data_IF_881837156725
#
_entry.id   IF_881837156725
#
_cell.length_a   1.000
_cell.length_b   1.000
_cell.length_c   1.000
_cell.angle_alpha   90.00
_cell.angle_beta   90.00
_cell.angle_gamma   90.00
#
_symmetry.space_group_name_H-M   'P 1'
#
loop_
_entity.id
_entity.type
_entity.pdbx_description
1 polymer ?
#
# COMPACT_ATOMS: atom_id res chain seq x y z
N UNK A 1 15.11 -5.86 -17.74
CA UNK A 1 13.94 -6.06 -16.96
C UNK A 1 13.71 -6.39 -15.22
N UNK A 2 14.39 -6.00 -14.68
CA UNK A 2 14.27 -6.74 -13.33
C UNK A 2 12.98 -7.17 -12.53
N UNK A 3 11.87 -6.63 -12.97
CA UNK A 3 10.56 -6.73 -12.34
C UNK A 3 9.94 -8.22 -13.16
N UNK A 4 10.17 -8.44 -14.18
CA UNK A 4 10.11 -10.20 -14.61
C UNK A 4 10.89 -11.05 -13.51
N UNK A 5 12.10 -11.32 -13.17
CA UNK A 5 12.64 -12.04 -12.26
C UNK A 5 11.81 -12.81 -11.14
N UNK A 6 11.13 -12.48 -10.69
CA UNK A 6 10.07 -12.48 -9.80
C UNK A 6 9.00 -13.87 -10.14
N UNK A 7 8.77 -13.65 -10.89
CA UNK A 7 7.65 -14.70 -12.30
C UNK A 7 8.67 -15.83 -12.35
N UNK A 8 9.88 -15.35 -13.27
CA UNK A 8 10.41 -16.80 -13.62
C UNK A 8 11.14 -17.71 -12.28
N UNK A 9 11.35 -17.04 -11.84
CA UNK A 9 11.67 -17.88 -10.13
C UNK A 9 10.25 -18.53 -10.14
N UNK A 10 9.03 -18.09 -10.07
CA UNK A 10 7.97 -19.32 -9.35
C UNK A 10 7.91 -20.43 -9.89
N UNK A 11 8.34 -20.73 -11.50
CA UNK A 11 8.31 -21.89 -12.35
C UNK A 11 9.53 -22.85 -11.29
N UNK A 12 10.70 -22.36 -10.95
CA UNK A 12 11.55 -23.24 -10.42
C UNK A 12 11.90 -23.44 -8.80
N UNK A 13 11.50 -22.06 -8.30
CA UNK A 13 11.50 -22.21 -6.92
C UNK A 13 10.77 -20.96 -6.44
N UNK A 14 9.68 -22.14 -6.51
CA UNK A 14 7.91 -21.01 -5.86
C UNK A 14 8.50 -20.62 -4.71
N UNK A 15 8.94 -21.21 -3.57
CA UNK A 15 9.16 -20.04 -2.14
C UNK A 15 10.01 -19.38 -2.19
N UNK A 16 11.17 -19.19 -3.08
CA UNK A 16 12.26 -18.17 -2.83
C UNK A 16 11.66 -16.75 -3.84
N UNK A 17 10.57 -17.45 -5.15
CA UNK A 17 10.07 -16.19 -5.65
C UNK A 17 9.08 -15.61 -5.05
N UNK A 18 7.92 -16.16 -4.45
CA UNK A 18 7.19 -15.79 -3.53
C UNK A 18 7.54 -14.86 -2.08
N UNK A 19 9.48 -15.07 -1.53
CA UNK A 19 9.73 -14.24 -0.34
C UNK A 19 10.50 -13.33 -1.97
N UNK A 20 10.73 -12.81 -2.70
CA UNK A 20 11.07 -12.01 -3.33
C UNK A 20 10.04 -11.06 -4.22
N UNK A 21 8.82 -11.54 -3.77
CA UNK A 21 7.45 -10.55 -4.38
C UNK A 21 7.30 -10.27 -2.93
N UNK A 22 6.77 -10.98 -2.24
CA UNK A 22 6.58 -10.47 -0.93
C UNK A 22 7.69 -9.11 -0.47
N UNK A 23 8.62 -9.19 -0.73
CA UNK A 23 9.70 -8.14 0.12
C UNK A 23 10.14 -6.80 -1.11
N UNK A 24 9.44 -7.15 -2.83
CA UNK A 24 10.23 -6.28 -3.52
C UNK A 24 9.09 -5.88 -4.70
N UNK A 25 8.14 -6.92 -4.72
CA UNK A 25 7.31 -6.40 -5.73
C UNK A 25 6.09 -6.02 -5.44
N UNK A 26 5.80 -4.47 -6.27
CA UNK A 26 4.62 -3.69 -5.77
C UNK A 26 3.22 -4.09 -6.22
N UNK A 27 2.21 -4.07 -5.87
CA UNK A 27 1.07 -4.22 -5.98
C UNK A 27 0.56 -3.95 -7.51
N UNK A 28 1.08 -2.46 -8.08
CA UNK A 28 0.54 -2.59 -9.24
C UNK A 28 1.27 -3.58 -10.48
N UNK A 29 2.44 -3.72 -10.48
CA UNK A 29 3.13 -5.03 -11.20
C UNK A 29 2.41 -6.14 -11.45
N UNK A 30 2.13 -6.63 -10.10
CA UNK A 30 1.60 -7.90 -9.58
C UNK A 30 0.22 -8.32 -10.33
N UNK A 31 -0.67 -6.70 -10.23
CA UNK A 31 -2.18 -6.39 -10.62
C UNK A 31 -2.15 -7.03 -12.24
N UNK A 32 -1.13 -5.79 -13.09
CA UNK A 32 -1.33 -5.91 -14.44
C UNK A 32 -0.77 -7.27 -14.82
N UNK A 33 0.38 -7.85 -14.00
CA UNK A 33 0.80 -9.10 -14.83
C UNK A 33 -0.61 -9.99 -14.88
N UNK A 34 -1.28 -10.11 -13.72
CA UNK A 34 -1.92 -10.96 -13.62
C UNK A 34 -3.17 -10.61 -14.69
N UNK A 35 -3.40 -9.45 -14.66
CA UNK A 35 -4.77 -9.07 -15.49
C UNK A 35 -4.32 -9.52 -17.01
N UNK A 36 -3.18 -8.65 -17.41
CA UNK A 36 -2.60 -9.54 -18.86
C UNK A 36 -2.42 -10.80 -19.06
N UNK A 37 -1.85 -11.57 -18.17
CA UNK A 37 -1.45 -13.43 -17.98
C UNK A 37 -3.41 -13.75 -18.31
N UNK A 38 -3.80 -13.91 -17.53
CA UNK A 38 -5.50 -14.22 -17.37
C UNK A 38 -6.40 -13.57 -18.60
N UNK A 39 -6.22 -12.67 -19.29
CA UNK A 39 -7.25 -12.04 -20.39
C UNK A 39 -6.57 -12.38 -21.46
N UNK A 40 -5.04 -13.33 -21.76
CA UNK A 40 -4.43 -13.58 -22.87
C UNK A 40 -5.20 -15.57 -22.14
N UNK A 41 -4.74 -15.55 -21.20
CA UNK A 41 -5.21 -17.24 -20.92
C UNK A 41 -6.72 -17.27 -21.82
N UNK A 42 -7.67 -16.80 -21.51
CA UNK A 42 -8.97 -16.77 -21.91
C UNK A 42 -9.04 -16.26 -23.10
N UNK A 43 -8.16 -15.39 -24.00
CA UNK A 43 -8.28 -15.37 -25.22
C UNK A 43 -7.88 -16.30 -26.05
N UNK A 44 -6.90 -16.93 -25.76
CA UNK A 44 -6.55 -18.40 -26.16
C UNK A 44 -7.58 -19.29 -26.15
N UNK A 45 -8.05 -19.43 -24.90
CA UNK A 45 -9.26 -20.76 -24.92
C UNK A 45 -10.06 -20.65 -25.74
N UNK A 46 -10.69 -18.99 -25.66
CA UNK A 46 -11.76 -18.47 -27.17
C UNK A 46 -11.18 -18.46 -28.62
N UNK A 47 -10.40 -19.11 -28.56
CA UNK A 47 -9.62 -18.51 -30.47
C UNK A 47 -10.65 -19.82 -31.35
N UNK A 48 -10.61 -20.97 -30.98
CA UNK A 48 -11.31 -21.82 -31.65
C UNK A 48 -12.99 -21.20 -32.27
N UNK A 49 -13.94 -20.42 -31.00
CA UNK A 49 -14.66 -19.24 -31.29
C UNK A 49 -14.55 -17.61 -32.80
N UNK A 50 -13.26 -17.37 -32.71
CA UNK A 50 -12.52 -16.51 -33.23
C UNK A 50 -12.38 -16.60 -34.70
N UNK A 51 -12.27 -18.20 -35.09
CA UNK A 51 -11.80 -18.34 -36.47
C UNK A 51 -13.32 -18.08 -37.40
N UNK A 52 -14.39 -18.33 -37.07
CA UNK A 52 -15.91 -18.56 -37.44
C UNK A 52 -17.03 -17.29 -37.18
N UNK A 53 -16.55 -16.15 -36.51
CA UNK A 53 -17.90 -15.35 -35.83
C UNK A 53 -17.60 -13.61 -35.87
N UNK A 54 -18.34 -13.12 -36.88
CA UNK A 54 -18.18 -10.88 -35.90
C UNK A 54 -18.00 -10.91 -34.39
N UNK A 55 -17.60 -10.56 -34.00
CA UNK A 55 -17.39 -10.18 -32.98
C UNK A 55 -16.24 -10.14 -32.01
N UNK A 56 -15.14 -9.84 -32.39
CA UNK A 56 -13.45 -9.88 -31.68
C UNK A 56 -13.79 -9.04 -30.66
N UNK A 57 -14.05 -7.82 -30.83
CA UNK A 57 -14.28 -6.87 -29.42
C UNK A 57 -15.05 -6.93 -28.34
N UNK A 58 -16.42 -7.96 -28.89
CA UNK A 58 -17.11 -8.07 -27.74
C UNK A 58 -16.72 -8.91 -26.57
N UNK A 59 -16.35 -9.87 -27.38
CA UNK A 59 -15.07 -11.65 -26.24
C UNK A 59 -13.82 -11.06 -26.38
N UNK A 60 -13.34 -9.94 -26.95
CA UNK A 60 -12.04 -9.45 -26.14
C UNK A 60 -12.46 -8.72 -24.91
N UNK A 61 -13.45 -8.01 -25.15
CA UNK A 61 -13.92 -7.08 -23.62
C UNK A 61 -14.81 -8.15 -22.76
N UNK A 62 -15.57 -8.93 -23.37
CA UNK A 62 -15.92 -10.02 -22.14
C UNK A 62 -14.56 -10.76 -21.45
N UNK A 63 -13.25 -10.91 -22.14
CA UNK A 63 -12.07 -12.13 -21.25
C UNK A 63 -11.85 -11.16 -20.47
N UNK A 64 -11.40 -10.00 -21.22
CA UNK A 64 -10.95 -8.86 -19.93
C UNK A 64 -11.95 -8.10 -18.64
N UNK A 65 -13.07 -8.15 -18.84
CA UNK A 65 -14.33 -7.88 -17.96
C UNK A 65 -14.02 -9.34 -16.46
N UNK A 66 -14.34 -10.39 -17.44
CA UNK A 66 -13.89 -11.81 -16.21
C UNK A 66 -12.56 -12.03 -15.81
N UNK A 67 -11.34 -11.60 -16.26
CA UNK A 67 -10.52 -11.16 -15.70
C UNK A 67 -9.91 -10.26 -14.73
N UNK A 68 -10.89 -9.38 -14.91
CA UNK A 68 -10.94 -8.31 -13.80
C UNK A 68 -11.60 -8.60 -12.86
N UNK A 69 -12.66 -9.31 -12.97
CA UNK A 69 -13.51 -9.62 -11.77
C UNK A 69 -12.87 -10.95 -11.19
N UNK A 70 -11.97 -11.88 -11.70
CA UNK A 70 -11.46 -12.41 -11.14
C UNK A 70 -10.40 -12.14 -9.62
N UNK A 71 -9.62 -10.80 -9.95
CA UNK A 71 -8.80 -9.97 -9.49
C UNK A 71 -9.20 -9.19 -8.40
N UNK A 72 -10.98 -9.22 -8.60
CA UNK A 72 -11.74 -8.43 -7.16
C UNK A 72 -11.56 -9.52 -6.51
N UNK A 73 -12.12 -10.73 -6.79
CA UNK A 73 -12.47 -11.85 -5.89
C UNK A 73 -11.38 -12.20 -5.44
N UNK A 74 -10.31 -12.26 -5.83
CA UNK A 74 -9.09 -12.71 -4.98
C UNK A 74 -9.03 -11.69 -4.28
N UNK A 75 -9.22 -9.83 -4.17
CA UNK A 75 -8.55 -8.99 -3.59
C UNK A 75 -9.80 -8.85 -2.73
N UNK A 76 -11.03 -9.22 -2.72
CA UNK A 76 -12.16 -8.42 -1.57
C UNK A 76 -12.46 -9.62 -1.09
N UNK A 77 -12.70 -10.93 -1.23
CA UNK A 77 -12.76 -11.85 -0.49
C UNK A 77 -11.82 -13.15 0.11
N UNK A 78 -11.03 -13.98 -0.89
CA UNK A 78 -9.94 -14.72 -0.78
C UNK A 78 -8.62 -14.03 0.11
N UNK A 79 -8.37 -12.95 -0.51
CA UNK A 79 -7.21 -12.44 0.64
C UNK A 79 -7.37 -11.80 2.44
N UNK A 80 -8.65 -10.82 2.60
CA UNK A 80 -9.29 -11.26 3.97
C UNK A 80 -9.50 -12.19 4.25
N UNK A 81 -10.25 -13.09 3.88
CA UNK A 81 -10.47 -14.33 4.19
C UNK A 81 -9.09 -15.43 4.87
N UNK A 82 -8.51 -14.73 4.27
CA UNK A 82 -6.72 -15.82 4.19
C UNK A 82 -6.44 -15.07 5.88
N UNK A 83 -6.40 -13.98 5.73
CA UNK A 83 -6.39 -12.75 6.47
C UNK A 83 -7.11 -13.25 7.70
N UNK A 84 -7.99 -13.11 7.92
CA UNK A 84 -8.70 -14.10 8.88
C UNK A 84 -8.53 -15.07 9.70
N UNK A 85 -8.79 -16.10 8.30
CA UNK A 85 -8.06 -17.78 8.98
C UNK A 85 -6.37 -17.63 9.63
N UNK A 86 -5.43 -17.36 9.45
CA UNK A 86 -4.05 -16.76 9.64
C UNK A 86 -4.64 -16.09 11.17
N UNK A 87 -4.82 -15.21 11.59
CA UNK A 87 -5.08 -14.25 12.52
C UNK A 87 -6.06 -15.37 13.99
N UNK A 88 -6.84 -16.26 13.45
CA UNK A 88 -7.89 -16.94 14.50
C UNK A 88 -6.78 -17.64 15.03
N UNK A 89 -5.69 -18.06 13.78
CA UNK A 89 -4.67 -19.99 14.39
C UNK A 89 -3.29 -18.70 14.79
N UNK A 90 -3.18 -18.02 14.66
CA UNK A 90 -2.01 -17.74 15.13
C UNK A 90 -2.46 -16.10 16.12
N UNK A 91 -3.19 -15.62 16.55
CA UNK A 91 -3.76 -14.68 17.48
C UNK A 91 -2.45 -13.76 17.53
N UNK A 92 -2.34 -13.22 15.94
CA UNK A 92 -1.09 -11.86 15.67
C UNK A 92 -2.00 -10.87 15.97
N UNK A 93 -3.04 -10.10 16.64
CA UNK A 93 -3.94 -8.87 16.90
C UNK A 93 -4.76 -8.58 16.70
N UNK A 94 -5.28 -7.64 16.37
CA UNK A 94 -6.45 -6.84 15.64
C UNK A 94 -6.61 -7.39 14.45
N UNK A 95 -7.64 -7.95 13.66
CA UNK A 95 -7.64 -7.89 12.25
C UNK A 95 -7.32 -7.25 11.40
N UNK A 96 -7.59 -6.21 11.92
CA UNK A 96 -7.76 -4.79 10.80
C UNK A 96 -6.19 -4.28 10.59
N UNK A 97 -5.44 -4.69 11.65
CA UNK A 97 -4.15 -4.20 11.74
C UNK A 97 -2.84 -5.33 10.92
N UNK A 98 -3.32 -6.64 10.88
CA UNK A 98 -2.84 -7.86 10.19
C UNK A 98 -3.16 -7.41 9.20
N UNK A 99 -4.67 -7.12 8.56
CA UNK A 99 -5.35 -7.02 6.70
C UNK A 99 -4.22 -5.31 6.79
N UNK A 100 -4.49 -4.72 7.39
CA UNK A 100 -3.65 -3.33 6.54
C UNK A 100 -1.78 -3.43 6.42
N UNK A 101 -1.41 -4.57 7.14
CA UNK A 101 0.04 -4.53 6.87
C UNK A 101 0.58 -6.12 6.09
N UNK A 102 -0.09 -6.63 5.88
CA UNK A 102 0.08 -7.97 5.34
C UNK A 102 -0.71 -8.26 3.69
N UNK A 103 -1.94 -7.51 3.95
CA UNK A 103 -2.79 -7.14 2.34
C UNK A 103 -2.18 -6.96 1.14
N UNK A 104 -1.13 -6.38 1.38
CA UNK A 104 0.04 -5.95 -0.24
C UNK A 104 0.71 -6.84 -0.12
N UNK A 105 1.06 -7.57 0.29
CA UNK A 105 2.28 -8.24 0.13
C UNK A 105 1.08 -9.71 -0.05
N UNK A 106 0.20 -10.18 1.00
CA UNK A 106 -0.37 -11.24 0.16
C UNK A 106 -0.97 -11.71 -1.53
N UNK A 107 -1.64 -9.98 -1.25
CA UNK A 107 -2.09 -10.20 -2.94
C UNK A 107 -1.67 -10.09 -3.53
N UNK A 108 -0.42 -9.30 -3.67
CA UNK A 108 0.21 -9.34 -4.87
C UNK A 108 1.22 -11.09 -5.07
N UNK A 109 1.62 -11.82 -3.99
CA UNK A 109 1.94 -12.96 -4.11
C UNK A 109 1.01 -13.90 -4.77
N UNK A 110 -0.85 -13.81 -4.36
CA UNK A 110 -1.83 -14.67 -5.05
C UNK A 110 -1.91 -14.08 -6.08
N UNK A 111 -1.93 -12.45 -6.73
CA UNK A 111 -1.84 -12.20 -8.07
C UNK A 111 -0.31 -12.72 -9.07
N UNK A 112 0.62 -12.91 -8.39
CA UNK A 112 1.83 -13.26 -9.45
C UNK A 112 1.61 -14.75 -9.27
N UNK A 113 0.99 -15.48 -8.51
CA UNK A 113 0.61 -17.04 -8.63
C UNK A 113 -0.31 -17.05 -9.56
N UNK A 114 -1.48 -16.16 -9.67
CA UNK A 114 -2.51 -16.38 -10.59
C UNK A 114 -1.69 -16.31 -12.10
N UNK A 115 -0.72 -14.80 -12.38
CA UNK A 115 -0.45 -15.10 -13.74
C UNK A 115 0.97 -15.96 -13.95
N UNK A 116 1.33 -16.60 -13.45
CA UNK A 116 2.23 -17.78 -13.62
C UNK A 116 1.32 -18.55 -13.99
N UNK A 117 0.25 -18.98 -13.25
CA UNK A 117 -0.96 -20.28 -13.68
C UNK A 117 -1.23 -20.14 -15.14
N UNK A 118 -1.78 -18.60 -15.43
CA UNK A 118 -2.72 -18.04 -16.56
C UNK A 118 -1.48 -18.29 -17.45
N UNK A 119 0.20 -18.31 -17.87
CA UNK A 119 1.05 -18.22 -19.02
C UNK A 119 1.09 -19.50 -18.95
N UNK A 120 1.14 -20.78 -17.94
CA UNK A 120 1.36 -22.37 -18.32
C UNK A 120 -0.19 -22.70 -18.98
N UNK A 121 -1.02 -21.77 -18.55
CA UNK A 121 -2.35 -22.47 -19.21
C UNK A 121 -2.48 -21.49 -20.94
N UNK A 122 -1.46 -20.66 -21.24
CA UNK A 122 -1.21 -19.97 -22.55
C UNK A 122 -0.27 -20.91 -23.51
N UNK A 123 0.81 -21.36 -22.43
CA UNK A 123 1.92 -22.29 -23.44
C UNK A 123 0.88 -23.75 -23.58
N UNK A 124 0.31 -24.23 -22.38
CA UNK A 124 -0.63 -26.02 -22.78
C UNK A 124 -1.60 -25.54 -23.60
N UNK A 125 -2.30 -24.68 -23.90
CA UNK A 125 -3.24 -24.33 -24.80
C UNK A 125 -2.36 -24.41 -26.46
N UNK A 126 -1.59 -23.42 -26.45
CA UNK A 126 -0.56 -23.98 -27.38
C UNK A 126 -0.20 -25.13 -27.97
N UNK A 127 0.00 -25.78 -26.96
CA UNK A 127 0.79 -26.74 -27.55
C UNK A 127 -0.18 -28.14 -28.04
N UNK A 128 -0.76 -28.40 -26.83
CA UNK A 128 -2.58 -28.94 -26.94
C UNK A 128 -2.86 -29.01 -28.35
N UNK A 129 -2.86 -27.64 -29.14
CA UNK A 129 -2.84 -27.41 -30.63
C UNK A 129 -1.86 -28.17 -31.47
N UNK A 130 -0.86 -27.50 -31.10
CA UNK A 130 0.63 -27.85 -31.71
C UNK A 130 0.73 -29.77 -31.97
N UNK A 131 -0.14 -30.53 -31.59
CA UNK A 131 -0.08 -31.87 -30.90
C UNK A 131 -1.03 -32.25 -31.73
N UNK A 132 -2.04 -31.57 -32.13
CA UNK A 132 -3.34 -32.20 -32.95
C UNK A 132 -4.22 -32.61 -31.82
N UNK A 133 -4.03 -32.82 -30.67
CA UNK A 133 -4.80 -33.80 -29.58
C UNK A 133 -6.28 -32.72 -29.56
N UNK A 134 -6.47 -31.64 -29.67
CA UNK A 134 -7.75 -30.98 -29.59
C UNK A 134 -8.79 -31.64 -30.63
N UNK A 135 -7.86 -31.70 -31.67
CA UNK A 135 -8.51 -32.16 -33.14
C UNK A 135 -9.33 -33.17 -32.73
N UNK A 136 -8.37 -34.22 -32.17
CA UNK A 136 -8.23 -35.87 -32.30
C UNK A 136 -9.49 -35.99 -31.60
N UNK A 137 -9.27 -34.97 -29.83
CA UNK A 137 -10.50 -35.34 -28.89
C UNK A 137 -11.98 -35.05 -29.32
N UNK A 138 -11.73 -34.04 -30.00
CA UNK A 138 -13.07 -33.53 -30.78
C UNK A 138 -13.93 -34.05 -31.55
N UNK A 139 -12.99 -34.73 -32.39
CA UNK A 139 -13.72 -36.06 -33.33
C UNK A 139 -14.40 -37.00 -32.39
N UNK A 140 -13.35 -37.65 -31.67
CA UNK A 140 -13.62 -38.93 -30.94
C UNK A 140 -14.84 -38.50 -30.34
N UNK A 141 -15.18 -37.53 -29.69
CA UNK A 141 -16.65 -36.80 -29.08
C UNK A 141 -17.89 -36.72 -29.97
N UNK A 142 -17.41 -36.46 -31.45
CA UNK A 142 -18.60 -36.12 -32.01
C UNK A 142 -18.83 -37.80 -32.28
N UNK A 143 -17.71 -38.46 -32.95
CA UNK A 143 -18.49 -39.99 -33.02
C UNK A 143 -18.87 -40.54 -31.44
N UNK A 144 -18.49 -40.51 -30.79
CA UNK A 144 -19.22 -41.14 -29.26
C UNK A 144 -20.79 -40.14 -29.03
N UNK A 145 -21.09 -39.29 -29.65
CA UNK A 145 -22.08 -38.36 -29.90
C UNK A 145 -23.04 -39.04 -30.58
N UNK A 146 -22.86 -39.14 -31.57
CA UNK A 146 -23.19 -39.52 -33.00
C UNK A 146 -23.82 -41.17 -32.23
N UNK A 147 -23.03 -42.20 -32.04
CA UNK A 147 -23.77 -43.35 -31.40
C UNK A 147 -24.42 -43.10 -30.31
N UNK A 148 -24.20 -42.29 -29.08
CA UNK A 148 -25.06 -42.33 -28.26
C UNK A 148 -27.02 -41.66 -28.85
N UNK A 149 -26.75 -40.83 -29.98
CA UNK A 149 -27.88 -39.89 -30.67
C UNK A 149 -28.48 -41.52 -31.49
N UNK A 150 -28.02 -42.31 -31.69
CA UNK A 150 -28.22 -43.51 -32.67
C UNK A 150 -29.23 -44.72 -31.81
N UNK A 151 -28.46 -44.66 -30.52
CA UNK A 151 -28.97 -45.36 -29.28
C UNK A 151 -29.88 -44.96 -28.38
N UNK A 152 -30.47 -43.77 -29.01
CA UNK A 152 -31.69 -43.01 -28.41
C UNK A 152 -31.59 -43.00 -27.10
N UNK A 153 -30.45 -42.60 -26.73
CA UNK A 153 -29.77 -42.10 -25.28
C UNK A 153 -29.66 -40.92 -24.78
N UNK A 154 -29.90 -40.00 -26.09
CA UNK A 154 -29.11 -38.51 -25.96
C UNK A 154 -30.44 -37.33 -26.75
N UNK A 155 -31.57 -36.89 -25.88
CA UNK A 155 -32.28 -35.87 -26.62
C UNK A 155 -31.80 -35.30 -27.61
N UNK A 156 -32.56 -34.72 -28.71
CA UNK A 156 -31.69 -34.03 -29.85
C UNK A 156 -31.50 -32.46 -29.53
N UNK A 157 -31.84 -32.07 -29.07
CA UNK A 157 -31.92 -30.67 -27.89
C UNK A 157 -30.79 -30.58 -27.27
N UNK A 158 -30.67 -31.51 -26.80
CA UNK A 158 -29.57 -31.54 -25.54
C UNK A 158 -27.78 -31.57 -26.38
N UNK A 159 -28.04 -32.07 -27.83
CA UNK A 159 -26.56 -31.86 -29.07
C UNK A 159 -26.11 -31.15 -29.06
N UNK A 160 -26.37 -29.56 -29.76
CA UNK A 160 -26.53 -28.79 -29.47
C UNK A 160 -25.27 -28.24 -28.39
N UNK A 161 -26.03 -28.26 -27.67
CA UNK A 161 -25.53 -28.06 -25.93
C UNK A 161 -24.42 -28.55 -25.61
N UNK A 162 -24.36 -29.90 -26.39
CA UNK A 162 -23.05 -30.51 -25.95
C UNK A 162 -21.95 -30.72 -26.69
N UNK A 163 -22.61 -30.72 -28.30
CA UNK A 163 -21.52 -30.34 -29.05
C UNK A 163 -20.63 -28.63 -29.18
N UNK A 164 -21.19 -27.96 -28.46
CA UNK A 164 -20.54 -27.08 -28.61
C UNK A 164 -19.77 -26.49 -27.41
N UNK A 165 -19.82 -27.51 -26.46
CA UNK A 165 -19.00 -27.67 -25.03
C UNK A 165 -17.55 -28.02 -25.09
N UNK A 166 -17.48 -26.87 -25.26
CA UNK A 166 -15.62 -27.04 -25.15
C UNK A 166 -14.67 -27.41 -23.43
N UNK A 167 -15.55 -28.81 -23.85
CA UNK A 167 -14.86 -29.41 -22.38
C UNK A 167 -13.48 -29.81 -22.40
N UNK A 168 -12.83 -29.69 -23.20
CA UNK A 168 -11.41 -29.88 -22.87
C UNK A 168 -10.57 -28.74 -22.75
N UNK A 169 -10.83 -27.39 -22.63
CA UNK A 169 -10.23 -26.08 -22.07
C UNK A 169 -10.64 -25.64 -20.82
N UNK A 170 -12.12 -26.32 -20.48
CA UNK A 170 -13.00 -26.06 -19.26
C UNK A 170 -12.61 -27.04 -18.21
N UNK A 171 -12.58 -28.35 -18.82
CA UNK A 171 -12.00 -29.63 -17.54
C UNK A 171 -10.82 -29.57 -17.53
N UNK A 172 -9.69 -29.12 -17.92
CA UNK A 172 -8.07 -28.75 -17.83
C UNK A 172 -8.05 -27.61 -16.55
N UNK A 173 -8.70 -26.18 -17.28
CA UNK A 173 -8.47 -24.94 -16.38
C UNK A 173 -8.92 -25.49 -14.44
N UNK A 174 -10.08 -26.36 -14.35
CA UNK A 174 -10.72 -27.03 -13.05
C UNK A 174 -9.86 -28.18 -12.53
N UNK A 175 -9.27 -28.97 -13.44
CA UNK A 175 -8.82 -29.99 -13.01
C UNK A 175 -6.83 -29.95 -13.01
N UNK A 176 -6.43 -29.06 -13.66
CA UNK A 176 -5.07 -28.50 -13.44
C UNK A 176 -4.69 -27.21 -12.78
N UNK A 177 -5.32 -26.80 -13.62
CA UNK A 177 -4.45 -25.05 -13.13
C UNK A 177 -5.16 -24.53 -11.91
N UNK A 178 -6.21 -24.89 -11.69
CA UNK A 178 -6.78 -24.95 -10.28
C UNK A 178 -5.90 -25.27 -9.23
N UNK A 179 -5.67 -26.50 -9.33
CA UNK A 179 -4.60 -27.16 -8.00
C UNK A 179 -3.28 -26.78 -7.86
N UNK A 180 -2.86 -26.04 -9.27
CA UNK A 180 -1.30 -25.75 -9.36
C UNK A 180 -1.67 -24.03 -8.47
N UNK A 181 -2.50 -23.56 -8.93
CA UNK A 181 -2.90 -21.72 -8.43
C UNK A 181 -2.84 -22.24 -6.90
N UNK A 182 -3.72 -23.27 -6.16
CA UNK A 182 -4.36 -23.32 -4.42
C UNK A 182 -2.85 -23.84 -4.25
N UNK A 183 -1.85 -24.60 -5.19
CA UNK A 183 -0.83 -25.02 -4.51
C UNK A 183 0.35 -23.33 -4.06
N UNK A 184 0.78 -22.76 -5.04
CA UNK A 184 0.88 -21.29 -4.99
C UNK A 184 0.34 -20.41 -3.68
N UNK A 185 -0.93 -20.26 -4.07
CA UNK A 185 -1.51 -19.47 -2.98
C UNK A 185 -1.20 -20.44 -1.24
N UNK A 186 -1.13 -21.51 -1.76
CA UNK A 186 -0.75 -22.39 -0.06
C UNK A 186 0.69 -21.60 -0.05
N UNK A 187 1.77 -21.50 -0.32
CA UNK A 187 3.53 -21.12 -0.99
C UNK A 187 3.24 -19.52 -0.31
N UNK A 188 2.33 -18.90 -0.85
CA UNK A 188 1.89 -17.78 -0.70
C UNK A 188 1.65 -17.06 0.37
N UNK A 189 1.15 -17.58 1.21
CA UNK A 189 -0.10 -17.34 2.73
C UNK A 189 0.94 -18.24 3.48
N UNK A 190 1.84 -19.24 3.40
CA UNK A 190 3.01 -19.63 4.13
C UNK A 190 4.18 -18.86 4.11
N UNK A 191 4.37 -18.50 3.12
CA UNK A 191 5.76 -17.25 3.09
C UNK A 191 5.45 -15.86 3.51
N UNK A 192 4.16 -15.31 3.39
CA UNK A 192 3.87 -14.19 3.72
C UNK A 192 3.84 -13.72 5.44
N UNK A 193 3.35 -15.13 5.65
CA UNK A 193 2.92 -15.22 7.26
C UNK A 193 3.58 -15.74 7.90
N UNK A 194 4.89 -16.59 7.51
CA UNK A 194 5.82 -17.13 7.93
C UNK A 194 5.65 -18.13 8.77
N UNK A 195 4.49 -19.16 8.92
CA UNK A 195 3.07 -20.41 9.32
C UNK A 195 3.90 -21.39 9.01
N UNK A 196 3.99 -22.18 10.17
CA UNK A 196 3.96 -23.85 9.63
C UNK A 196 2.98 -24.31 8.36
N UNK A 197 3.31 -25.13 7.80
CA UNK A 197 2.89 -25.76 6.45
C UNK A 197 1.14 -26.12 6.96
N UNK A 198 1.13 -27.33 7.96
CA UNK A 198 -0.23 -27.58 8.81
C UNK A 198 -1.51 -25.83 8.72
N UNK A 199 -0.76 -25.26 9.45
CA UNK A 199 -1.41 -23.63 9.69
C UNK A 199 -2.00 -22.83 8.21
N UNK A 200 -1.12 -22.77 7.65
CA UNK A 200 -1.10 -22.06 6.04
C UNK A 200 -2.07 -22.94 5.36
N UNK A 201 -2.21 -24.57 5.17
CA UNK A 201 -2.99 -25.42 4.64
C UNK A 201 -4.41 -24.51 4.71
N UNK A 202 -4.68 -25.17 6.21
CA UNK A 202 -5.97 -24.74 6.89
C UNK A 202 -6.47 -23.10 6.31
N UNK A 203 -5.52 -22.05 6.39
CA UNK A 203 -5.60 -20.53 6.25
C UNK A 203 -6.41 -20.61 4.79
N UNK A 204 -5.38 -21.28 3.74
CA UNK A 204 -5.92 -21.54 2.50
C UNK A 204 -7.28 -22.67 2.13
N UNK A 205 -7.47 -23.42 3.35
CA UNK A 205 -8.99 -24.08 2.96
C UNK A 205 -10.12 -23.16 3.13
N UNK A 206 -9.60 -22.60 4.42
CA UNK A 206 -10.79 -21.62 4.95
C UNK A 206 -11.18 -20.27 4.14
N UNK A 207 -9.78 -19.90 3.76
CA UNK A 207 -9.91 -18.41 2.38
C UNK A 207 -10.51 -19.63 0.97
N UNK A 208 -10.70 -20.60 0.74
CA UNK A 208 -11.22 -21.16 -0.49
C UNK A 208 -12.68 -21.48 -0.37
N UNK A 209 -13.06 -21.74 1.00
CA UNK A 209 -14.10 -21.96 1.52
C UNK A 209 -15.10 -20.61 1.83
N UNK A 210 -14.43 -19.85 1.98
CA UNK A 210 -15.60 -18.67 1.65
C UNK A 210 -15.17 -17.64 0.32
N UNK A 211 -14.78 -18.25 -0.33
CA UNK A 211 -14.77 -17.97 -1.48
C UNK A 211 -16.01 -18.73 -2.19
N UNK A 212 -15.62 -20.25 -2.22
CA UNK A 212 -16.98 -20.62 -2.31
C UNK A 212 -18.17 -20.00 -1.65
N UNK A 213 -18.59 -19.76 -0.65
CA UNK A 213 -19.75 -19.21 -0.01
C UNK A 213 -20.13 -18.16 -0.90
N UNK A 214 -19.18 -16.91 -1.01
CA UNK A 214 -19.38 -15.76 -1.89
C UNK A 214 -19.83 -15.90 -3.16
N UNK A 215 -19.49 -17.02 -3.94
CA UNK A 215 -19.86 -17.51 -5.34
C UNK A 215 -21.46 -16.97 -5.83
N UNK A 216 -22.48 -17.14 -4.87
CA UNK A 216 -23.76 -16.63 -5.46
C UNK A 216 -24.01 -15.42 -4.98
N UNK A 217 -22.84 -14.04 -4.91
CA UNK A 217 -23.08 -12.95 -4.52
C UNK A 217 -22.06 -12.08 -6.07
N UNK A 218 -20.89 -13.34 -6.28
CA UNK A 218 -19.65 -12.62 -7.81
C UNK A 218 -20.95 -12.34 -8.78
N UNK A 219 -21.83 -12.70 -8.89
CA UNK A 219 -22.90 -11.55 -10.36
C UNK A 219 -23.19 -10.67 -9.83
N UNK A 220 -23.06 -9.58 -8.54
CA UNK A 220 -23.29 -8.53 -8.76
C UNK A 220 -21.70 -7.68 -8.30
N UNK A 221 -20.67 -8.46 -8.89
CA UNK A 221 -19.15 -8.28 -9.17
C UNK A 221 -18.95 -7.85 -10.70
N UNK A 222 -20.18 -8.65 -11.48
CA UNK A 222 -20.26 -8.23 -12.77
C UNK A 222 -20.87 -7.15 -13.13
N UNK A 223 -21.14 -6.78 -12.26
CA UNK A 223 -22.65 -5.34 -12.29
C UNK A 223 -22.07 -4.21 -12.09
N UNK A 224 -20.91 -4.53 -10.99
CA UNK A 224 -19.95 -3.27 -10.29
C UNK A 224 -19.28 -2.93 -11.54
N UNK A 225 -18.46 -4.11 -12.44
CA UNK A 225 -17.28 -4.03 -13.28
C UNK A 225 -17.72 -3.41 -14.41
N UNK A 226 -19.55 -3.33 -14.83
CA UNK A 226 -20.44 -3.24 -16.33
C UNK A 226 -20.88 -1.96 -15.88
N UNK A 227 -21.03 -1.20 -14.60
CA UNK A 227 -21.49 0.33 -14.17
C UNK A 227 -20.07 1.78 -14.54
N UNK A 228 -19.87 2.61 -15.03
CA UNK A 228 -19.08 3.33 -15.11
C UNK A 228 -19.24 4.17 -13.74
N UNK A 229 -20.24 4.74 -13.54
CA UNK A 229 -20.85 4.68 -12.47
C UNK A 229 -20.19 4.03 -10.62
N UNK A 230 -20.50 3.16 -10.58
CA UNK A 230 -19.90 1.86 -9.39
C UNK A 230 -18.46 1.77 -9.87
N UNK A 231 -17.46 1.71 -10.59
CA UNK A 231 -16.58 1.39 -10.95
C UNK A 231 -15.84 2.77 -10.61
N UNK A 232 -16.07 3.98 -10.84
CA UNK A 232 -15.73 5.76 -9.91
C UNK A 232 -15.77 5.50 -8.54
N UNK A 233 -17.23 4.56 -7.69
CA UNK A 233 -17.18 4.54 -6.59
C UNK A 233 -16.18 4.00 -5.84
N UNK A 234 -16.18 2.44 -6.88
CA UNK A 234 -15.26 1.64 -6.06
C UNK A 234 -13.68 1.92 -6.10
N UNK A 235 -13.63 2.63 -7.12
CA UNK A 235 -12.37 3.24 -7.68
C UNK A 235 -11.90 4.34 -6.17
N UNK A 236 -12.64 5.26 -6.39
CA UNK A 236 -12.17 6.10 -5.07
C UNK A 236 -12.28 5.43 -3.55
N UNK A 237 -13.36 4.62 -3.03
CA UNK A 237 -13.08 3.80 -2.13
C UNK A 237 -11.78 2.82 -1.86
N UNK A 238 -11.36 2.10 -3.41
CA UNK A 238 -10.84 1.11 -3.00
C UNK A 238 -9.04 1.82 -3.03
N UNK A 239 -9.18 3.07 -4.35
CA UNK A 239 -8.10 3.75 -3.78
C UNK A 239 -7.55 4.52 -2.50
N UNK A 240 -8.25 4.70 -1.53
CA UNK A 240 -7.65 5.26 -0.64
C UNK A 240 -7.15 4.24 0.27
N UNK A 241 -7.82 2.84 0.72
CA UNK A 241 -6.78 1.37 0.95
C UNK A 241 -5.86 0.99 0.37
N UNK A 242 -5.99 1.34 -1.06
CA UNK A 242 -4.96 0.68 -2.16
C UNK A 242 -3.92 1.54 -1.57
N UNK A 243 -3.28 3.04 -1.14
CA UNK A 243 -2.68 3.54 -1.19
C UNK A 243 -1.91 3.79 0.28
N UNK A 244 -2.89 3.35 1.62
CA UNK A 244 -2.97 3.08 2.56
C UNK A 244 -1.54 1.81 2.83
N UNK A 245 -1.92 0.74 2.04
CA UNK A 245 -1.58 -0.58 2.36
C UNK A 245 -0.15 -0.57 1.17
N UNK A 246 0.23 0.00 0.04
CA UNK A 246 1.41 0.76 -0.53
C UNK A 246 2.33 1.08 0.30
N UNK A 247 1.60 2.41 1.20
CA UNK A 247 2.66 3.06 2.50
C UNK A 247 2.83 2.07 3.22
N UNK A 248 2.41 1.20 3.81
CA UNK A 248 2.57 0.21 4.84
C UNK A 248 3.79 -0.88 4.17
N UNK A 249 3.54 -1.12 2.78
CA UNK A 249 4.28 -2.18 2.50
C UNK A 249 6.24 -1.43 2.25
N UNK A 250 5.58 -0.05 1.47
CA UNK A 250 6.85 0.67 1.10
C UNK A 250 7.45 1.12 2.20
N UNK A 251 6.51 1.06 3.74
CA UNK A 251 7.65 1.69 4.71
C UNK A 251 8.11 0.32 5.39
N UNK A 252 7.57 -0.68 5.20
CA UNK A 252 8.20 -2.23 5.84
C UNK A 252 9.52 -2.27 5.14
N UNK A 253 9.57 -2.70 3.59
CA UNK A 253 10.48 -2.51 2.95
C UNK A 253 12.07 -1.51 3.01
N UNK A 254 11.48 -0.20 3.21
CA UNK A 254 12.41 0.84 3.31
C UNK A 254 12.98 0.20 4.82
N UNK A 255 12.63 -0.14 5.90
CA UNK A 255 12.64 -0.54 7.66
C UNK A 255 13.97 -1.72 7.30
N UNK A 256 13.59 -2.54 6.29
CA UNK A 256 14.44 -3.55 6.15
C UNK A 256 15.38 -3.17 5.27
N UNK A 257 15.61 -2.40 4.29
CA UNK A 257 17.00 -2.39 3.81
C UNK A 257 17.79 -1.11 4.35
N UNK A 258 17.24 -0.18 5.07
CA UNK A 258 17.89 0.78 6.72
C UNK A 258 18.64 -0.32 7.55
N UNK A 259 17.86 -1.33 8.11
CA UNK A 259 18.18 -2.27 9.20
C UNK A 259 19.73 -3.13 8.44
N UNK A 260 19.24 -3.42 7.40
CA UNK A 260 20.68 -4.15 6.41
C UNK A 260 21.77 -3.70 6.06
N UNK A 261 21.10 -1.98 5.79
CA UNK A 261 22.59 -1.13 5.69
C UNK A 261 23.45 -0.99 6.86
N UNK A 262 22.73 -0.86 7.60
CA UNK A 262 23.17 -0.40 9.59
C UNK A 262 23.71 -1.99 10.22
N UNK A 263 23.23 -3.09 9.29
CA UNK A 263 23.99 -4.40 9.61
C UNK A 263 25.01 -4.58 9.20
N UNK A 264 25.34 -4.23 7.48
CA UNK A 264 26.53 -4.25 7.00
C UNK A 264 27.48 -3.38 7.12
N UNK A 265 26.93 -2.03 7.11
CA UNK A 265 27.99 -0.95 7.70
C UNK A 265 26.97 0.12 9.07
N UNK A 266 27.69 -0.05 10.03
CA UNK A 266 27.16 0.24 11.00
C UNK A 266 27.88 1.86 11.00
N UNK A 267 28.56 2.26 10.27
CA UNK A 267 28.83 3.51 10.38
C UNK A 267 27.97 4.28 9.40
N UNK A 268 26.69 3.82 8.62
CA UNK A 268 25.88 4.59 7.61
C UNK A 268 25.02 6.01 8.56
N UNK A 269 25.42 6.69 8.82
CA UNK A 269 24.74 7.93 9.23
C UNK A 269 23.05 8.26 8.57
N UNK A 270 23.19 7.96 7.64
CA UNK A 270 22.13 8.08 7.01
C UNK A 270 20.87 6.99 7.08
N UNK A 271 21.80 5.82 7.13
CA UNK A 271 20.92 4.60 7.00
C UNK A 271 20.20 4.88 8.79
N UNK A 272 20.81 5.30 9.80
CA UNK A 272 20.46 5.38 11.24
C UNK A 272 19.21 6.37 11.37
N UNK A 273 19.57 7.33 10.68
CA UNK A 273 18.48 8.53 10.68
C UNK A 273 17.41 8.19 9.55
N UNK A 274 17.74 7.22 8.56
CA UNK A 274 16.47 6.81 7.98
C UNK A 274 14.94 5.87 9.08
N UNK A 275 16.26 5.15 9.89
CA UNK A 275 15.50 4.23 11.00
C UNK A 275 14.51 5.14 11.85
N UNK A 276 15.55 5.95 12.31
CA UNK A 276 14.41 6.87 13.23
C UNK A 276 13.24 7.80 12.97
N UNK A 277 13.22 7.78 11.75
CA UNK A 277 12.23 8.59 10.81
C UNK A 277 11.23 7.75 10.82
N UNK A 278 11.25 6.05 10.41
CA UNK A 278 10.08 4.65 10.04
C UNK A 278 9.98 4.42 11.85
N UNK A 279 10.38 4.64 12.81
CA UNK A 279 10.04 4.44 14.36
C UNK A 279 9.43 5.77 14.77
N UNK A 280 9.60 6.86 14.29
CA UNK A 280 8.85 8.24 14.79
C UNK A 280 7.36 7.63 13.89
N UNK A 281 7.43 7.07 12.65
CA UNK A 281 6.63 6.89 11.86
C UNK A 281 5.28 6.19 12.61
N UNK A 282 5.99 5.04 13.54
CA UNK A 282 5.32 3.95 14.15
C UNK A 282 4.91 4.80 15.43
N UNK A 283 5.41 5.84 16.02
CA UNK A 283 5.34 6.51 17.33
C UNK A 283 5.97 5.81 18.16
N UNK A 284 7.16 4.89 17.86
CA UNK A 284 8.12 4.48 18.64
C UNK A 284 9.39 5.53 19.13
N UNK A 285 9.26 6.49 19.64
CA UNK A 285 10.07 7.62 20.26
C UNK A 285 11.14 7.21 20.88
N UNK A 286 11.76 6.31 21.39
CA UNK A 286 12.42 6.34 22.39
C UNK A 286 13.39 5.46 21.30
N UNK A 287 12.99 4.74 20.37
CA UNK A 287 13.68 3.91 18.85
C UNK A 287 14.31 4.80 17.93
N UNK A 288 13.37 5.80 17.78
CA UNK A 288 13.91 6.97 17.28
C UNK A 288 15.02 8.01 17.31
N UNK A 289 14.34 8.01 19.06
CA UNK A 289 15.71 9.24 19.36
C UNK A 289 17.08 8.08 19.25
N UNK A 290 16.88 7.06 19.71
CA UNK A 290 18.05 6.27 19.77
C UNK A 290 19.10 6.34 18.46
N UNK A 291 18.05 5.40 17.18
CA UNK A 291 18.79 6.00 15.91
C UNK A 291 19.22 7.47 15.28
N UNK A 292 18.66 8.19 15.92
CA UNK A 292 19.04 9.56 15.60
C UNK A 292 20.14 10.26 16.38
N UNK A 293 20.22 9.59 18.10
CA UNK A 293 21.15 10.19 18.59
C UNK A 293 22.64 9.10 17.66
N UNK A 294 22.36 7.79 17.26
CA UNK A 294 23.61 7.29 16.36
C UNK A 294 23.68 7.72 15.40
N UNK A 295 22.82 8.57 14.67
CA UNK A 295 23.58 9.02 13.50
C UNK A 295 24.34 10.26 13.99
N UNK A 296 23.90 11.30 14.67
CA UNK A 296 24.79 11.81 15.41
C UNK A 296 26.05 11.65 15.65
N UNK A 297 26.58 10.71 16.48
CA UNK A 297 27.69 10.23 17.09
C UNK A 297 28.39 9.45 15.56
N UNK A 298 27.99 8.95 14.75
CA UNK A 298 28.85 8.97 13.49
C UNK A 298 29.10 9.93 12.48
N UNK A 299 28.08 10.84 11.86
CA UNK A 299 28.27 11.99 11.35
C UNK A 299 27.20 13.35 12.10
N UNK A 300 28.55 13.55 12.56
CA UNK A 300 27.99 14.95 13.68
C UNK A 300 27.32 15.94 12.41
N UNK A 301 27.98 16.46 11.13
CA UNK A 301 27.45 17.02 10.58
C UNK A 301 26.11 16.76 9.88
N UNK A 302 25.51 15.85 10.86
CA UNK A 302 23.76 15.46 9.97
C UNK A 302 22.84 16.43 10.25
N UNK A 303 22.60 17.25 10.00
CA UNK A 303 21.57 18.77 10.50
C UNK A 303 20.18 17.87 10.14
N UNK A 304 19.66 17.06 9.43
CA UNK A 304 18.22 16.40 9.59
C UNK A 304 18.02 15.83 11.00
N UNK A 305 19.08 14.75 11.25
CA UNK A 305 18.79 13.97 12.97
C UNK A 305 19.22 15.12 13.61
N UNK A 306 20.07 16.18 13.97
CA UNK A 306 20.01 17.12 14.73
C UNK A 306 18.36 17.80 15.09
N UNK A 307 18.24 18.46 13.84
CA UNK A 307 16.58 18.79 13.42
C UNK A 307 15.72 17.85 14.54
N UNK A 308 15.25 16.83 13.97
CA UNK A 308 14.45 15.06 14.66
C UNK A 308 14.98 15.68 16.16
N UNK A 309 16.15 15.58 16.64
CA UNK A 309 16.85 15.08 17.94
C UNK A 309 16.14 16.55 18.88
N UNK A 310 16.52 17.64 17.95
CA UNK A 310 15.54 19.13 19.09
C UNK A 310 13.98 18.83 19.06
N UNK A 311 13.36 18.46 18.35
CA UNK A 311 12.31 18.01 17.85
C UNK A 311 11.45 17.29 18.98
N UNK A 312 12.22 15.80 19.18
CA UNK A 312 11.82 15.20 20.62
C UNK A 312 12.45 15.54 21.94
N UNK A 313 13.44 16.18 22.23
CA UNK A 313 13.84 16.64 23.35
C UNK A 313 12.54 17.94 23.69
N UNK A 314 12.38 18.73 22.83
CA UNK A 314 10.77 20.19 23.38
C UNK A 314 9.88 18.83 23.74
N UNK A 315 9.35 18.42 23.12
CA UNK A 315 8.36 17.36 23.31
C UNK A 315 8.67 16.64 24.58
N UNK A 316 9.74 16.06 24.79
CA UNK A 316 10.03 15.90 26.13
C UNK A 316 10.14 16.33 27.50
N UNK A 317 10.42 17.78 27.23
CA UNK A 317 10.78 18.95 27.96
C UNK A 317 12.13 19.34 28.45
N UNK A 318 13.25 18.46 27.18
CA UNK A 318 14.49 18.60 27.71
C UNK A 318 14.59 19.59 27.06
N UNK A 319 14.53 21.02 27.16
CA UNK A 319 14.64 22.61 26.98
C UNK A 319 15.60 22.98 26.27
N UNK A 320 16.93 22.34 27.30
CA UNK A 320 18.64 22.80 27.20
C UNK A 320 19.05 22.02 26.13
N UNK A 321 19.04 20.81 25.99
CA UNK A 321 19.08 19.89 24.83
C UNK A 321 18.52 19.78 23.50
N UNK A 322 17.27 20.53 23.63
CA UNK A 322 16.45 20.90 22.30
C UNK A 322 16.80 22.41 21.73
N UNK A 323 17.78 23.36 22.86
CA UNK A 323 18.13 24.23 22.36
C UNK A 323 19.90 24.27 21.43
N UNK A 324 20.63 23.55 22.72
CA UNK A 324 21.71 22.47 21.54
C UNK A 324 21.76 22.34 19.92
N UNK A 325 20.38 21.08 20.25
CA UNK A 325 20.26 20.40 19.01
C UNK A 325 19.71 21.98 17.81
N UNK A 326 18.87 22.24 18.46
CA UNK A 326 18.45 23.22 16.87
C UNK A 326 20.00 24.58 16.80
N UNK A 327 20.57 24.34 17.78
CA UNK A 327 21.75 25.39 17.18
C UNK A 327 22.72 24.72 16.59
N UNK A 328 22.73 23.85 16.72
CA UNK A 328 23.93 22.93 15.62
C UNK A 328 23.18 22.66 14.07
N UNK A 329 21.78 22.71 14.10
CA UNK A 329 21.25 22.78 12.77
C UNK A 329 21.54 24.28 12.28
N UNK A 330 21.42 25.38 12.81
CA UNK A 330 21.48 27.06 12.79
C UNK A 330 22.77 27.44 12.13
N UNK A 331 23.83 26.66 13.02
CA UNK A 331 24.90 26.91 12.69
C UNK A 331 26.32 26.57 11.38
N UNK A 332 25.36 25.37 10.63
CA UNK A 332 25.71 24.82 10.18
C UNK A 332 25.32 25.52 8.33
N UNK A 333 24.28 26.05 8.45
CA UNK A 333 23.63 26.10 6.85
C UNK A 333 23.16 27.55 6.68
N UNK A 334 23.76 28.66 6.42
CA UNK A 334 22.72 30.13 6.03
C UNK A 334 22.00 29.88 4.58
N UNK A 335 22.37 29.14 3.77
CA UNK A 335 21.77 29.17 2.49
C UNK A 335 20.64 28.01 2.42
N UNK A 336 20.93 26.93 3.46
CA UNK A 336 19.88 25.91 3.21
C UNK A 336 19.20 25.76 4.66
N UNK A 337 19.34 26.82 5.29
CA UNK A 337 18.41 26.68 6.90
C UNK A 337 16.93 26.95 6.20
N UNK A 338 16.50 25.70 6.51
CA UNK A 338 14.63 25.30 6.69
C UNK A 338 14.18 26.50 7.30
N UNK A 339 13.38 27.78 6.78
CA UNK A 339 13.34 28.69 7.99
C UNK A 339 12.29 29.04 9.07
N UNK A 340 11.53 27.76 8.55
CA UNK A 340 10.80 26.76 9.66
C UNK A 340 11.61 26.61 11.05
N UNK A 341 12.73 26.24 11.38
CA UNK A 341 13.51 25.80 12.15
C UNK A 341 13.86 27.37 13.08
N UNK A 342 13.84 28.49 12.52
CA UNK A 342 13.90 29.53 13.23
C UNK A 342 12.32 29.42 14.44
N UNK A 343 11.56 29.25 13.68
CA UNK A 343 10.20 29.15 14.72
C UNK A 343 10.40 27.97 15.46
N UNK A 344 10.91 27.03 15.56
CA UNK A 344 10.68 25.86 16.57
C UNK A 344 12.03 26.51 17.47
N UNK A 345 12.79 27.14 16.99
CA UNK A 345 13.71 27.24 18.06
C UNK A 345 13.49 28.71 19.25
N UNK A 346 12.41 29.62 18.35
CA UNK A 346 11.45 30.46 19.22
C UNK A 346 10.94 30.31 20.16
N UNK A 347 10.39 29.05 19.59
CA UNK A 347 9.09 27.93 20.63
C UNK A 347 9.64 27.36 21.82
N UNK A 348 11.01 27.07 21.44
CA UNK A 348 12.02 26.21 22.40
C UNK A 348 12.31 27.45 23.22
N UNK A 349 12.88 28.63 22.98
CA UNK A 349 13.12 29.51 23.89
C UNK A 349 11.83 30.37 24.97
N UNK A 350 10.74 30.52 23.84
CA UNK A 350 9.52 30.41 24.52
C UNK A 350 9.31 29.62 25.47
N UNK A 351 9.25 28.30 25.92
CA UNK A 351 8.92 27.26 26.46
C UNK A 351 10.28 26.91 27.75
N UNK A 352 11.01 27.50 27.79
CA UNK A 352 12.11 27.76 28.39
C UNK A 352 12.13 28.99 29.08
N UNK A 353 11.22 29.76 28.85
CA UNK A 353 10.63 31.26 29.53
C UNK A 353 11.94 31.98 29.10
N UNK A 354 12.76 31.80 28.07
CA UNK A 354 13.94 32.57 27.77
C UNK A 354 13.32 33.79 26.56
N UNK A 355 12.39 34.60 27.52
CA UNK A 355 11.66 35.39 25.89
C UNK A 355 12.43 36.19 25.20
N UNK A 356 13.40 36.83 25.75
CA UNK A 356 14.30 37.81 24.68
C UNK A 356 15.06 36.94 24.02
N UNK A 357 15.83 35.71 23.87
CA UNK A 357 16.19 34.73 22.68
C UNK A 357 14.64 34.32 21.72
N UNK A 358 13.68 34.32 22.76
CA UNK A 358 12.52 33.48 21.78
C UNK A 358 12.41 34.70 20.51
N UNK A 359 12.23 36.22 21.40
CA UNK A 359 12.31 37.29 20.24
C UNK A 359 12.82 37.23 19.53
N UNK A 360 14.31 37.27 19.28
CA UNK A 360 15.37 37.57 17.93
C UNK A 360 15.35 36.28 17.54
N UNK A 361 14.87 35.41 17.69
CA UNK A 361 14.58 33.66 17.03
C UNK A 361 13.39 33.94 16.11
N UNK A 362 11.77 34.47 16.36
CA UNK A 362 10.76 34.68 15.85
C UNK A 362 11.18 35.60 14.74
N UNK A 363 11.64 36.98 15.40
CA UNK A 363 11.86 37.92 14.18
C UNK A 363 12.29 37.20 13.21
N UNK A 364 13.58 36.89 12.72
CA UNK A 364 14.43 35.80 12.16
C UNK A 364 13.42 35.61 10.80
N UNK A 365 12.22 34.85 11.43
CA UNK A 365 11.66 33.75 10.96
C UNK A 365 10.53 34.54 10.23
N UNK A 366 10.10 35.96 11.13
CA UNK A 366 8.96 36.74 10.81
C UNK A 366 9.46 37.36 9.75
N UNK A 367 10.57 37.79 9.03
CA UNK A 367 11.22 38.80 8.64
C UNK A 367 10.85 38.23 7.15
N UNK A 368 11.07 36.95 6.79
CA UNK A 368 10.90 35.79 5.39
C UNK A 368 9.06 35.56 5.63
N UNK A 369 8.77 35.21 6.60
CA UNK A 369 7.05 35.00 6.38
C UNK A 369 6.37 35.84 7.57
N UNK A 370 5.88 37.07 7.57
CA UNK A 370 5.39 38.39 7.98
C UNK A 370 3.98 37.46 8.44
N UNK A 371 3.28 36.70 7.86
CA UNK A 371 1.82 36.15 8.32
C UNK A 371 1.80 34.71 8.75
N UNK A 372 2.71 34.62 8.62
CA UNK A 372 2.56 32.89 9.76
C UNK A 372 1.87 33.07 10.94
N UNK A 373 0.95 32.59 11.11
CA UNK A 373 -0.46 32.60 12.48
C UNK A 373 0.45 31.84 13.51
N UNK A 374 1.31 31.04 13.48
CA UNK A 374 1.83 30.20 14.48
C UNK A 374 2.94 31.09 15.04
N UNK A 375 3.87 31.72 14.09
CA UNK A 375 5.08 31.91 14.53
C UNK A 375 4.80 34.08 15.10
N UNK A 376 3.49 34.52 14.04
CA UNK A 376 2.94 35.64 14.94
C UNK A 376 2.45 35.28 16.58
N UNK A 377 1.49 34.58 16.89
CA UNK A 377 1.03 34.17 18.08
C UNK A 377 2.14 34.06 19.27
N UNK A 378 3.24 32.95 18.64
CA UNK A 378 4.94 33.02 19.68
C UNK A 378 5.26 34.43 19.59
N UNK A 379 5.03 34.91 19.11
CA UNK A 379 5.68 36.21 19.23
C UNK A 379 4.86 37.29 20.12
N UNK A 380 3.23 37.15 20.24
CA UNK A 380 2.27 37.76 21.22
C UNK A 380 3.07 37.07 22.35
N UNK A 381 3.09 36.06 22.64
CA UNK A 381 3.41 34.98 23.65
C UNK A 381 4.46 35.74 24.31
N UNK A 382 5.65 35.58 23.70
CA UNK A 382 6.87 35.93 24.01
C UNK A 382 6.96 37.51 24.37
N UNK A 383 6.49 38.34 23.86
CA UNK A 383 6.13 40.07 24.22
C UNK A 383 5.32 40.33 25.45
N UNK A 384 4.26 39.05 25.62
CA UNK A 384 3.84 39.27 26.90
C UNK A 384 4.25 38.55 28.03
N UNK A 385 5.56 37.69 27.49
CA UNK A 385 6.35 36.83 28.70
C UNK A 385 7.27 38.33 28.94
N UNK A 386 7.80 38.73 28.16
CA UNK A 386 8.63 40.00 28.21
C UNK A 386 7.91 41.20 29.02
N UNK A 387 6.52 41.55 29.66
CA UNK A 387 5.93 42.60 29.87
C UNK A 387 5.38 43.56 29.45
N UNK A 388 5.46 43.37 27.63
CA UNK A 388 5.03 44.37 26.54
C UNK A 388 3.64 44.19 26.21
N UNK A 389 2.62 44.22 27.03
CA UNK A 389 1.36 43.97 26.73
C UNK A 389 0.93 44.93 25.34
N UNK A 390 1.20 45.99 24.94
CA UNK A 390 0.55 46.44 23.74
C UNK A 390 1.48 46.17 22.86
N UNK A 391 2.84 45.72 22.59
CA UNK A 391 3.49 44.65 21.43
C UNK A 391 2.56 43.00 21.87
N UNK A 392 2.01 42.30 22.67
CA UNK A 392 1.46 41.44 22.82
C UNK A 392 0.34 41.64 22.21
N UNK A 393 -0.78 42.40 22.59
CA UNK A 393 -1.77 42.62 21.97
C UNK A 393 -1.44 42.83 20.45
N UNK A 394 -0.83 43.60 19.84
CA UNK A 394 -0.81 44.02 18.31
C UNK A 394 -0.21 42.38 17.68
N UNK A 395 0.46 42.05 18.46
CA UNK A 395 0.93 40.48 17.50
C UNK A 395 -0.41 39.57 16.86
N UNK A 396 -1.13 39.29 18.80
CA UNK A 396 -1.78 38.63 18.63
C UNK A 396 -3.33 39.11 17.54
N UNK A 397 -3.60 40.69 16.94
CA UNK A 397 -4.28 40.87 16.50
C UNK A 397 -3.70 40.76 15.03
N UNK A 398 -2.39 40.58 14.42
CA UNK A 398 -1.82 40.34 13.29
C UNK A 398 -2.19 38.90 13.09
N UNK A 399 -2.18 38.33 14.37
CA UNK A 399 -2.40 36.67 14.13
C UNK A 399 -3.89 35.78 13.42
N UNK A 400 -4.82 37.01 14.07
CA UNK A 400 -6.12 36.62 14.12
C UNK A 400 -6.18 37.50 12.45
N UNK A 401 -5.66 37.97 11.99
CA UNK A 401 -5.99 39.02 10.99
C UNK A 401 -5.20 37.53 9.71
N UNK A 402 -4.24 37.44 9.99
CA UNK A 402 -2.95 36.14 9.45
C UNK A 402 -4.31 35.18 8.90
N UNK A 403 -4.86 34.68 9.75
CA UNK A 403 -5.90 33.16 9.88
C UNK A 403 -7.42 33.45 8.95
N UNK A 404 -7.71 34.92 9.26
CA UNK A 404 -8.67 35.17 8.82
C UNK A 404 -8.84 35.86 6.77
N UNK A 405 -7.61 36.10 6.44
CA UNK A 405 -7.25 36.62 5.51
C UNK A 405 -6.38 35.56 4.56
N UNK A 406 -6.07 34.65 5.44
CA UNK A 406 -5.98 32.87 4.59
C UNK A 406 -6.62 32.73 3.89
N UNK A 407 -5.95 31.19 2.36
CA UNK A 407 -6.91 31.03 1.42
C UNK A 407 -7.84 29.78 2.46
N UNK A 408 -9.51 29.76 2.20
CA UNK A 408 -10.26 28.67 2.52
C UNK A 408 -9.41 27.44 2.83
N UNK A 409 -8.32 26.68 2.16
CA UNK A 409 -7.33 25.41 2.53
C UNK A 409 -6.73 25.51 3.97
N UNK A 410 -6.17 26.54 4.10
CA UNK A 410 -4.78 26.88 5.45
C UNK A 410 -6.02 27.42 6.68
N UNK A 411 -7.05 27.70 6.82
CA UNK A 411 -8.48 28.11 7.68
C UNK A 411 -8.30 26.54 8.49
N UNK A 412 -8.84 25.49 7.90
CA UNK A 412 -8.80 24.24 9.15
C UNK A 412 -7.12 23.80 10.03
N UNK A 413 -6.01 24.22 9.16
CA UNK A 413 -4.72 24.07 10.17
C UNK A 413 -4.77 24.66 10.74
N UNK A 414 -5.34 26.24 10.51
CA UNK A 414 -4.72 27.71 11.34
C UNK A 414 -5.31 28.05 12.19
N UNK A 415 -6.63 27.22 12.58
CA UNK A 415 -8.17 27.64 13.25
C UNK A 415 -7.71 27.60 14.32
N UNK A 416 -6.42 26.83 14.97
CA UNK A 416 -6.20 26.75 16.51
C UNK A 416 -5.53 27.93 17.19
N UNK A 417 -4.46 28.92 16.15
CA UNK A 417 -4.24 29.75 16.45
C UNK A 417 -4.94 31.06 16.82
N UNK A 418 -5.98 30.78 15.61
CA UNK A 418 -6.80 32.08 15.71
C UNK A 418 -7.92 32.16 16.68
N UNK A 419 -8.14 30.49 17.58
CA UNK A 419 -8.63 30.72 18.97
C UNK A 419 -7.93 31.08 20.30
N UNK A 420 -6.73 30.63 20.05
CA UNK A 420 -5.79 30.42 21.45
C UNK A 420 -5.93 32.05 21.32
N UNK A 421 -5.40 32.72 20.44
CA UNK A 421 -5.59 34.59 19.88
C UNK A 421 -6.08 35.31 20.72
N UNK A 422 -7.15 34.83 20.07
CA UNK A 422 -8.59 35.51 20.56
C UNK A 422 -9.29 35.44 21.86
N UNK A 423 -8.89 34.05 22.04
CA UNK A 423 -8.84 33.77 23.95
C UNK A 423 -7.64 34.91 24.55
N UNK A 424 -6.54 34.78 24.07
CA UNK A 424 -6.10 35.99 24.85
C UNK A 424 -6.05 37.44 24.99
N UNK A 425 -6.57 37.77 23.60
CA UNK A 425 -6.97 38.80 24.21
C UNK A 425 -8.30 39.28 24.58
N UNK A 426 -8.76 38.45 24.79
CA UNK A 426 -10.38 38.88 25.51
C UNK A 426 -9.69 38.57 26.87
N UNK A 427 -8.97 37.81 27.41
CA UNK A 427 -8.09 37.72 28.73
C UNK A 427 -7.62 38.77 29.55
N UNK A 428 -6.78 39.91 28.48
CA UNK A 428 -5.91 40.64 29.05
C UNK A 428 -6.41 41.67 28.57
N UNK A 429 -7.70 41.86 27.60
CA UNK A 429 -8.77 43.48 27.45
C UNK A 429 -9.44 43.71 29.22
#
# INVERSE_FOLDING_TARGET
>A
MDWLRPLLMMFYAPARGMAEVRDRAPLGQAALLALLAQSAHGLCGLWPALAGVVGVAGMTFAALLNSAGLMVVLAAVFVPAAVFCVNLLERRGSFGLVLRQEYAATLSCVLYALAAVSLLGVLFVALGRASGFSDAFQSSYREALALAQERGQVEPEAVPLMSNMQLLPLVFSYVVMLPIFLLWAWAAVREVFRMGWGRSLLALVGASVAVMLASPVLPLVSVVLGSPFLLLLLFFAVRSYIVEAQRAQRARSAFRQNLEAATLNPADASAHYNLGLLHQQRREFAEARARFQRAVEIDPSEADAHYQLGRIARAEGRLPEAIQHFGEVVGRDDAHAQHEIWREVGATYLAAGQFADARDALERFLERRPSDPEALYLMGRTAAGLGDARAARHWMEQCVDAVRTAPAYKYRADKRWLNEAQQFLRTQA
#
